data_IF_188849933689
#
_entry.id   IF_188849933689
#
_cell.length_a   1.000
_cell.length_b   1.000
_cell.length_c   1.000
_cell.angle_alpha   90.00
_cell.angle_beta   90.00
_cell.angle_gamma   90.00
#
_symmetry.space_group_name_H-M   'P 1'
#
loop_
_entity.id
_entity.type
_entity.pdbx_description
1 polymer ?
#
# COMPACT_ATOMS: atom_id res chain seq x y z
N UNK A 1 3.23 69.67 -6.34
CA UNK A 1 2.88 68.23 -6.69
C UNK A 1 3.65 66.95 -6.05
N UNK A 2 2.41 65.99 -5.42
CA UNK A 2 3.08 65.23 -4.88
C UNK A 2 2.88 63.92 -5.46
N UNK A 3 4.01 63.02 -5.99
CA UNK A 3 3.65 61.96 -6.20
C UNK A 3 3.48 60.53 -5.28
N UNK A 4 2.48 59.78 -5.29
CA UNK A 4 2.41 58.91 -4.68
C UNK A 4 3.06 57.82 -5.54
N UNK A 5 4.06 56.61 -4.85
CA UNK A 5 4.41 55.34 -4.68
C UNK A 5 3.61 54.61 -4.77
N UNK A 6 2.99 53.74 -5.63
CA UNK A 6 2.03 52.80 -5.40
C UNK A 6 3.01 51.26 -5.52
N UNK A 7 3.36 51.25 -4.20
CA UNK A 7 4.45 49.93 -4.22
C UNK A 7 2.58 48.61 -4.47
N UNK A 8 3.38 47.91 -5.47
CA UNK A 8 2.13 46.90 -5.87
C UNK A 8 2.80 45.70 -5.08
N UNK A 9 2.31 44.93 -4.02
CA UNK A 9 2.83 43.50 -3.81
C UNK A 9 2.66 42.56 -4.66
N UNK A 10 3.76 41.71 -5.27
CA UNK A 10 3.39 40.97 -6.19
C UNK A 10 3.10 39.60 -5.23
N UNK A 11 2.28 39.46 -5.48
CA UNK A 11 1.33 38.18 -4.77
C UNK A 11 2.13 37.10 -5.72
N UNK A 12 2.52 36.20 -4.54
CA UNK A 12 2.95 35.08 -4.84
C UNK A 12 2.05 34.13 -4.90
N UNK A 13 1.88 33.97 -6.49
CA UNK A 13 0.54 33.15 -6.69
C UNK A 13 1.06 31.61 -6.60
N UNK A 14 0.32 31.09 -5.17
CA UNK A 14 0.33 29.86 -4.86
C UNK A 14 0.15 28.94 -6.19
N UNK A 15 1.35 28.43 -6.23
CA UNK A 15 1.23 27.37 -7.66
C UNK A 15 0.76 26.02 -7.34
N UNK A 16 -0.96 25.99 -7.72
CA UNK A 16 -1.36 24.54 -7.95
C UNK A 16 -0.52 24.08 -8.76
N UNK A 17 0.07 22.85 -8.10
CA UNK A 17 0.63 21.99 -8.53
C UNK A 17 -0.35 20.86 -9.29
N UNK A 18 -0.47 20.68 -10.20
CA UNK A 18 -1.97 19.69 -11.34
C UNK A 18 -0.86 18.46 -11.78
N UNK A 19 -0.55 17.58 -11.14
CA UNK A 19 -0.07 16.52 -10.59
C UNK A 19 -1.05 15.41 -11.85
N UNK A 20 -0.57 14.98 -12.96
CA UNK A 20 -1.21 13.90 -14.09
C UNK A 20 -1.72 12.64 -12.73
N UNK A 21 -2.09 12.09 -13.11
CA UNK A 21 -2.70 10.63 -12.64
C UNK A 21 -1.16 9.57 -12.57
N UNK A 22 -1.14 9.86 -13.97
CA UNK A 22 -0.43 9.11 -14.53
C UNK A 22 1.07 10.06 -14.17
N UNK A 23 1.89 11.58 -14.20
CA UNK A 23 2.62 11.61 -12.90
C UNK A 23 3.20 10.96 -11.75
N UNK A 24 1.77 11.30 -10.95
CA UNK A 24 1.58 11.02 -9.39
C UNK A 24 1.89 9.28 -9.16
N UNK A 25 1.18 8.34 -10.51
CA UNK A 25 1.80 7.05 -10.40
C UNK A 25 2.57 6.71 -11.18
N UNK A 26 3.70 8.04 -11.85
CA UNK A 26 5.13 8.01 -12.76
C UNK A 26 5.80 8.25 -11.42
N UNK A 27 6.06 7.17 -10.61
CA UNK A 27 7.38 7.05 -9.66
C UNK A 27 8.39 8.04 -10.05
N UNK A 28 8.05 9.30 -9.84
CA UNK A 28 9.76 9.66 -9.78
C UNK A 28 10.66 9.39 -8.50
N UNK A 29 11.87 9.94 -8.97
CA UNK A 29 13.27 9.48 -8.65
C UNK A 29 13.29 7.68 -7.92
N UNK A 30 12.86 6.69 -8.57
CA UNK A 30 13.29 5.47 -8.43
C UNK A 30 14.50 5.26 -7.55
N UNK A 31 15.73 6.44 -7.67
CA UNK A 31 16.82 5.73 -7.57
C UNK A 31 17.05 5.71 -6.08
N UNK A 32 16.05 6.19 -5.06
CA UNK A 32 15.91 5.82 -3.60
C UNK A 32 15.43 4.61 -3.04
N UNK A 33 14.85 3.97 -4.01
CA UNK A 33 14.16 2.85 -3.61
C UNK A 33 15.33 1.51 -4.12
N UNK A 34 15.60 0.53 -3.39
CA UNK A 34 15.92 -0.86 -3.76
C UNK A 34 15.84 -1.55 -5.16
N UNK A 35 16.25 -2.13 -6.06
CA UNK A 35 16.21 -2.47 -7.29
C UNK A 35 16.29 -4.21 -7.40
N UNK A 36 15.84 -4.83 -7.59
CA UNK A 36 15.97 -6.18 -7.80
C UNK A 36 16.94 -6.91 -9.00
N UNK A 37 18.03 -6.24 -8.56
CA UNK A 37 18.62 -6.01 -10.16
C UNK A 37 19.69 -7.26 -10.46
N UNK A 38 20.11 -8.06 -9.20
CA UNK A 38 20.86 -9.16 -9.13
C UNK A 38 19.84 -10.60 -8.15
N UNK A 39 19.82 -11.67 -8.31
CA UNK A 39 19.77 -12.68 -7.32
C UNK A 39 19.99 -12.52 -6.08
N UNK A 40 18.43 -12.52 -5.20
CA UNK A 40 19.34 -12.32 -3.72
C UNK A 40 18.82 -13.87 -3.34
N UNK A 41 19.62 -14.21 -1.76
CA UNK A 41 19.33 -15.12 -1.30
C UNK A 41 18.37 -14.91 -0.31
N UNK A 42 17.57 -15.56 -0.54
CA UNK A 42 15.95 -15.85 0.37
C UNK A 42 16.25 -16.17 1.88
N UNK A 43 16.04 -15.72 3.06
CA UNK A 43 17.00 -16.16 4.44
C UNK A 43 15.15 -16.39 5.02
N UNK A 44 14.79 -17.69 5.61
CA UNK A 44 12.88 -17.47 5.78
C UNK A 44 13.56 -18.60 7.69
N UNK A 45 12.62 -18.03 8.71
CA UNK A 45 11.29 -17.00 8.22
C UNK A 45 10.98 -15.24 8.17
N UNK A 46 12.43 -14.87 8.22
CA UNK A 46 12.95 -13.29 7.96
C UNK A 46 11.83 -12.69 6.63
N UNK A 47 12.49 -13.37 5.75
CA UNK A 47 11.53 -12.76 4.52
C UNK A 47 10.52 -13.56 4.39
N UNK A 48 9.55 -13.99 4.97
CA UNK A 48 7.87 -14.08 5.20
C UNK A 48 7.86 -12.37 5.41
N UNK A 49 8.30 -11.57 6.03
CA UNK A 49 7.95 -10.66 6.52
C UNK A 49 8.50 -9.13 5.49
N UNK A 50 7.85 -7.92 6.19
CA UNK A 50 8.34 -6.88 4.55
C UNK A 50 9.33 -6.33 4.49
N UNK A 51 9.49 -5.90 3.11
CA UNK A 51 10.91 -5.42 2.34
C UNK A 51 10.35 -4.20 2.57
N UNK A 52 10.61 -3.55 3.34
CA UNK A 52 10.64 -2.20 3.79
C UNK A 52 11.52 -1.04 2.23
N UNK A 53 12.66 -1.90 2.09
CA UNK A 53 13.44 -1.18 1.41
C UNK A 53 13.33 -0.85 -0.20
N UNK A 54 12.02 -1.76 -0.57
CA UNK A 54 11.21 -1.82 -1.77
C UNK A 54 10.23 -0.82 -1.66
N UNK A 55 9.59 -0.40 -3.25
CA UNK A 55 9.05 0.51 -3.15
C UNK A 55 7.46 0.08 -3.63
N UNK A 56 7.29 -1.27 -3.74
CA UNK A 56 6.28 -2.21 -3.87
C UNK A 56 6.26 -3.43 -3.04
N UNK A 57 5.39 -3.81 -2.66
CA UNK A 57 5.36 -5.04 -2.13
C UNK A 57 3.76 -5.77 -1.88
N UNK A 58 3.16 -6.87 -1.97
CA UNK A 58 2.31 -7.52 -2.70
C UNK A 58 2.24 -8.91 -1.75
N UNK A 59 1.46 -9.34 -1.31
CA UNK A 59 0.29 -10.17 -0.60
C UNK A 59 -0.68 -11.28 -1.07
N UNK A 60 -0.38 -12.15 -1.65
CA UNK A 60 -0.91 -12.52 -3.06
C UNK A 60 -1.89 -14.01 -2.73
N UNK A 61 -2.65 -14.23 -1.94
CA UNK A 61 -3.94 -15.61 -1.66
C UNK A 61 -4.98 -15.58 -2.81
N UNK A 62 -4.43 -17.12 -2.94
CA UNK A 62 -5.79 -17.22 -4.15
C UNK A 62 -6.36 -18.79 -3.46
N UNK A 63 -7.32 -19.25 -3.79
CA UNK A 63 -8.02 -20.69 -3.90
C UNK A 63 -8.97 -20.69 -4.55
N UNK A 64 -9.52 -22.29 -4.23
CA UNK A 64 -10.76 -22.49 -4.49
C UNK A 64 -11.17 -23.23 -3.08
N UNK A 65 -12.56 -23.22 -2.74
CA UNK A 65 -13.26 -23.61 -1.56
C UNK A 65 -14.38 -24.59 -2.30
N UNK A 66 -14.74 -25.40 -1.42
CA UNK A 66 -16.32 -26.20 -1.81
C UNK A 66 -16.81 -26.14 -0.23
N UNK A 67 -18.07 -25.79 -0.18
CA UNK A 67 -18.61 -25.84 0.89
C UNK A 67 -19.17 -26.92 1.42
N UNK A 68 -20.00 -27.01 2.49
CA UNK A 68 -20.55 -28.30 3.17
C UNK A 68 -21.70 -29.39 1.62
N UNK A 69 -22.30 -27.99 1.14
CA UNK A 69 -23.61 -28.52 0.09
C UNK A 69 -22.79 -28.94 -1.30
N UNK A 70 -21.28 -28.89 -1.40
CA UNK A 70 -20.67 -28.92 -2.36
C UNK A 70 -20.58 -27.86 -3.57
N UNK A 71 -21.01 -26.90 -3.06
CA UNK A 71 -20.82 -25.56 -4.13
C UNK A 71 -19.33 -25.11 -4.40
N UNK A 72 -18.98 -25.32 -5.28
CA UNK A 72 -17.60 -24.39 -5.51
C UNK A 72 -17.70 -22.61 -5.55
N UNK A 73 -16.25 -22.41 -4.74
CA UNK A 73 -16.14 -20.92 -4.62
C UNK A 73 -14.33 -20.99 -4.92
N UNK A 74 -14.44 -19.64 -6.06
CA UNK A 74 -12.93 -18.82 -6.22
C UNK A 74 -12.78 -18.01 -5.07
N UNK A 75 -11.54 -17.81 -4.17
CA UNK A 75 -11.58 -16.32 -3.79
C UNK A 75 -9.88 -16.01 -4.10
N UNK A 76 -10.21 -14.55 -3.65
CA UNK A 76 -8.29 -13.97 -4.20
C UNK A 76 -8.61 -12.85 -2.84
N UNK A 77 -7.50 -12.92 -2.01
CA UNK A 77 -7.22 -11.82 -1.13
C UNK A 77 -5.83 -10.97 -1.60
N UNK A 78 -5.53 -9.80 -1.85
CA UNK A 78 -4.44 -9.51 -2.07
C UNK A 78 -4.04 -8.02 -1.23
N UNK A 79 -3.11 -7.97 -0.76
CA UNK A 79 -2.62 -6.56 0.19
C UNK A 79 -1.63 -6.16 -0.84
N UNK A 80 -1.52 -4.87 -1.14
CA UNK A 80 -0.44 -4.37 -1.75
C UNK A 80 -0.27 -2.95 -0.81
N UNK A 81 1.27 -3.00 -0.96
CA UNK A 81 1.85 -1.67 -0.41
C UNK A 81 2.91 -0.90 -1.25
N UNK A 82 2.64 0.22 -1.27
CA UNK A 82 3.40 1.33 -1.81
C UNK A 82 3.92 2.23 -1.00
N UNK A 83 5.08 2.56 -0.91
CA UNK A 83 6.25 3.63 -0.61
C UNK A 83 6.07 4.53 -1.04
N UNK A 84 5.44 5.80 -0.61
CA UNK A 84 5.84 7.38 -1.20
C UNK A 84 6.97 8.10 -1.27
N UNK A 85 8.05 7.83 -0.14
CA UNK A 85 9.56 8.35 -0.17
C UNK A 85 9.47 6.91 1.04
N UNK A 86 11.27 6.91 0.85
CA UNK A 86 12.32 6.10 1.64
C UNK A 86 11.88 5.57 2.62
N UNK A 87 12.21 7.20 3.01
CA UNK A 87 12.40 7.20 4.78
C UNK A 87 11.31 7.75 5.22
N UNK A 88 10.81 7.41 6.78
CA UNK A 88 9.30 8.08 7.67
C UNK A 88 9.65 9.82 7.47
N UNK A 89 8.86 10.77 6.97
CA UNK A 89 8.69 11.86 7.42
C UNK A 89 9.01 12.73 8.67
N UNK A 90 10.02 13.29 8.37
CA UNK A 90 10.15 13.70 10.44
C UNK A 90 9.07 14.63 11.05
N UNK A 91 7.50 14.33 11.41
CA UNK A 91 6.75 14.50 11.97
C UNK A 91 6.50 14.60 13.07
N UNK A 92 5.98 14.61 13.83
CA UNK A 92 5.35 14.27 15.16
C UNK A 92 4.12 14.06 15.39
N UNK A 93 3.53 13.31 14.08
CA UNK A 93 2.06 12.95 13.88
C UNK A 93 2.30 11.11 14.10
N UNK A 94 0.78 10.94 14.75
CA UNK A 94 1.14 9.40 14.54
C UNK A 94 0.16 9.15 13.25
N UNK A 95 -0.14 9.84 12.29
CA UNK A 95 -0.67 9.75 10.66
C UNK A 95 0.48 10.03 10.46
N UNK A 96 1.48 10.29 10.87
CA UNK A 96 2.89 9.96 9.70
C UNK A 96 3.39 8.77 9.27
N UNK A 97 3.33 8.58 7.78
CA UNK A 97 3.52 7.70 7.05
C UNK A 97 4.38 7.94 5.93
N UNK A 98 4.92 6.99 5.51
CA UNK A 98 5.77 6.79 4.12
C UNK A 98 4.90 5.60 3.10
N UNK A 99 4.17 4.84 3.93
CA UNK A 99 3.22 3.52 3.00
C UNK A 99 2.17 4.18 3.11
N UNK A 100 1.37 3.78 1.48
CA UNK A 100 0.20 3.39 1.74
C UNK A 100 -0.46 1.92 1.33
N UNK A 101 -1.87 1.29 2.00
CA UNK A 101 -1.58 -0.10 1.43
C UNK A 101 -3.27 0.12 1.09
N UNK A 102 -3.02 -1.20 0.45
CA UNK A 102 -4.52 -1.25 -0.16
C UNK A 102 -5.04 -2.84 0.09
N UNK A 103 -6.02 -3.24 0.34
CA UNK A 103 -6.61 -4.69 0.14
C UNK A 103 -7.55 -4.77 -0.65
N UNK A 104 -7.69 -6.10 -1.52
CA UNK A 104 -8.58 -6.12 -2.41
C UNK A 104 -8.89 -7.64 -2.19
N UNK A 105 -10.14 -8.16 -1.71
CA UNK A 105 -11.04 -9.27 -1.43
C UNK A 105 -11.82 -9.83 -2.71
N UNK A 106 -11.73 -10.63 -3.34
CA UNK A 106 -12.90 -11.22 -4.21
C UNK A 106 -13.52 -12.75 -3.74
N UNK A 107 -15.02 -13.00 -4.06
CA UNK A 107 -15.57 -14.53 -4.47
C UNK A 107 -16.10 -14.74 -5.67
N UNK A 108 -15.69 -15.50 -5.88
CA UNK A 108 -16.96 -16.52 -7.29
C UNK A 108 -17.17 -17.51 -7.13
N UNK A 109 -18.89 -17.36 -7.17
CA UNK A 109 -19.32 -18.37 -6.91
C UNK A 109 -19.90 -18.87 -8.30
N UNK A 110 -19.08 -20.08 -8.72
CA UNK A 110 -19.59 -20.56 -9.70
C UNK A 110 -20.61 -21.49 -10.30
N UNK A 111 -21.32 -21.84 -9.37
CA UNK A 111 -22.09 -21.97 -9.48
C UNK A 111 -23.99 -20.90 -10.25
N UNK A 112 -24.00 -19.96 -9.63
CA UNK A 112 -24.86 -18.97 -9.54
C UNK A 112 -23.92 -17.85 -10.45
N UNK A 113 -22.54 -18.30 -11.46
CA UNK A 113 -22.35 -17.40 -11.77
C UNK A 113 -21.97 -15.70 -11.60
N UNK A 114 -21.58 -15.82 -10.48
CA UNK A 114 -21.32 -14.57 -9.90
C UNK A 114 -20.18 -14.02 -8.97
N UNK A 115 -19.77 -12.72 -9.35
CA UNK A 115 -18.35 -12.44 -8.72
C UNK A 115 -19.00 -10.93 -8.06
N UNK A 116 -18.62 -11.13 -6.93
CA UNK A 116 -18.33 -10.12 -5.54
C UNK A 116 -17.20 -10.00 -5.59
N UNK A 117 -16.69 -8.51 -5.02
CA UNK A 117 -14.92 -8.00 -4.34
C UNK A 117 -15.31 -6.50 -3.82
N UNK A 118 -14.32 -6.86 -2.80
CA UNK A 118 -14.21 -5.35 -1.92
C UNK A 118 -12.74 -4.95 -1.80
N UNK A 119 -13.18 -3.41 -1.75
CA UNK A 119 -11.44 -2.89 -1.62
C UNK A 119 -11.54 -1.92 -0.05
N UNK A 120 -10.85 -2.08 0.07
CA UNK A 120 -10.08 -1.16 1.45
C UNK A 120 -8.71 -0.24 0.80
N UNK A 121 -8.40 1.20 1.41
CA UNK A 121 -7.54 1.91 1.55
C UNK A 121 -6.98 2.34 2.86
N UNK A 122 -5.93 2.30 2.99
CA UNK A 122 -5.32 2.80 4.65
C UNK A 122 -4.20 3.38 4.34
N UNK A 123 -3.74 4.33 5.37
CA UNK A 123 -2.05 4.74 5.24
C UNK A 123 -1.76 4.00 6.47
N UNK A 124 -0.39 3.15 6.43
CA UNK A 124 0.42 2.91 7.11
C UNK A 124 0.44 3.61 8.56
N UNK A 125 0.28 4.51 8.82
CA UNK A 125 0.17 5.36 9.82
C UNK A 125 -1.02 4.77 10.82
N UNK A 126 -0.55 5.13 12.45
CA UNK A 126 -1.81 5.00 13.56
C UNK A 126 -2.14 3.44 13.98
N UNK A 127 -0.99 2.35 12.97
CA UNK A 127 -1.25 0.90 12.98
C UNK A 127 -1.87 0.36 12.22
N UNK A 128 -2.72 1.21 11.57
CA UNK A 128 -4.05 1.01 10.56
C UNK A 128 -4.17 -0.13 9.49
N UNK A 129 -2.72 0.07 9.09
CA UNK A 129 -2.22 -1.07 8.13
C UNK A 129 -0.55 -1.04 8.24
N UNK A 130 -0.12 -2.68 7.95
CA UNK A 130 1.03 -2.83 8.35
C UNK A 130 1.22 -4.40 7.40
N UNK A 131 2.66 -5.08 8.05
CA UNK A 131 2.95 -6.26 7.98
C UNK A 131 3.98 -6.49 8.40
N UNK A 132 4.52 -7.62 9.00
CA UNK A 132 5.36 -7.90 10.34
C UNK A 132 5.79 -9.44 9.33
N UNK A 133 6.81 -10.14 9.79
CA UNK A 133 7.60 -11.46 9.57
C UNK A 133 7.80 -11.93 10.82
N UNK A 134 8.34 -11.39 11.85
CA UNK A 134 8.42 -12.19 12.89
C UNK A 134 8.14 -11.39 14.34
N UNK A 135 7.61 -11.65 15.43
CA UNK A 135 7.50 -13.17 15.71
C UNK A 135 6.62 -14.15 15.23
N UNK A 136 5.82 -13.41 14.88
CA UNK A 136 4.36 -13.99 13.99
C UNK A 136 3.88 -13.40 12.60
N UNK A 137 4.41 -14.06 11.54
CA UNK A 137 3.95 -13.33 10.35
C UNK A 137 2.61 -12.79 10.22
N UNK A 138 2.53 -11.87 10.02
CA UNK A 138 0.95 -11.19 9.60
C UNK A 138 0.97 -10.21 8.55
N UNK A 139 -0.37 -9.75 7.72
CA UNK A 139 -0.63 -8.59 7.02
C UNK A 139 -2.04 -7.98 7.09
N UNK A 140 -1.94 -6.86 7.59
CA UNK A 140 -3.35 -6.04 8.09
C UNK A 140 -3.31 -4.99 6.89
N UNK A 141 -4.93 -4.54 7.40
CA UNK A 141 -5.30 -3.21 6.67
C UNK A 141 -7.09 -3.17 7.42
N UNK A 142 -7.12 -2.48 8.74
CA UNK A 142 -8.12 -2.07 9.76
C UNK A 142 -8.87 -3.93 10.06
N UNK A 143 -9.92 -4.35 9.68
CA UNK A 143 -9.95 -5.34 10.23
C UNK A 143 -9.28 -6.62 9.51
N UNK A 144 -9.30 -6.52 8.31
CA UNK A 144 -8.95 -7.58 7.38
C UNK A 144 -7.54 -7.86 7.68
N UNK A 145 -6.88 -9.51 7.44
CA UNK A 145 -5.71 -9.71 8.23
C UNK A 145 -5.38 -11.13 7.68
N UNK A 146 -4.12 -11.45 6.82
CA UNK A 146 -3.64 -12.80 7.44
C UNK A 146 -2.94 -12.93 8.58
N UNK A 147 -3.10 -13.53 9.41
CA UNK A 147 -1.98 -14.28 10.22
C UNK A 147 -1.34 -15.65 10.47
N UNK A 148 0.00 -15.52 10.77
CA UNK A 148 0.33 -17.26 11.15
C UNK A 148 -0.42 -18.03 12.13
N UNK A 149 -1.35 -18.95 11.93
CA UNK A 149 -1.71 -19.91 13.60
C UNK A 149 -0.70 -20.97 13.95
N UNK A 150 0.06 -21.51 12.83
CA UNK A 150 0.71 -22.22 13.56
C UNK A 150 2.33 -22.12 13.26
N UNK A 151 3.45 -22.79 13.71
CA UNK A 151 4.42 -22.89 12.79
C UNK A 151 4.77 -24.01 11.88
#
# INVERSE_FOLDING_TARGET
MIAPLLAACAGSGAQVASATVVEALSFGDEQAFARPTQPMAFVFPRDHGPHPAYRTEWWYYTGNLVDADGAEFGYQLTFFRTALTPDMPARASDLATNQIYMAHFAVTDVAANQHASFERYARGGDKTAGAQGEPVYSVWLDAWRVEQVAP
#
